data_IF_128198075985
#
_entry.id   IF_128198075985
#
_cell.length_a   1.000
_cell.length_b   1.000
_cell.length_c   1.000
_cell.angle_alpha   90.00
_cell.angle_beta   90.00
_cell.angle_gamma   90.00
#
_symmetry.space_group_name_H-M   'P 1'
#
loop_
_entity.id
_entity.type
_entity.pdbx_description
1 polymer ?
#
# COMPACT_ATOMS: atom_id res chain seq x y z
N UNK A 1 20.20 -14.58 10.35
CA UNK A 1 21.13 -14.51 9.35
C UNK A 1 20.74 -13.10 8.74
N UNK A 2 21.85 -11.88 8.57
CA UNK A 2 21.93 -10.93 8.32
C UNK A 2 22.89 -10.82 6.79
N UNK A 3 22.38 -10.39 5.57
CA UNK A 3 23.31 -10.14 4.47
C UNK A 3 23.02 -9.01 4.00
N UNK A 4 23.95 -8.64 3.20
CA UNK A 4 24.06 -7.14 2.89
C UNK A 4 24.48 -7.37 1.14
N UNK A 5 24.18 -6.05 0.90
CA UNK A 5 24.30 -6.06 -0.62
C UNK A 5 25.01 -4.52 -1.04
N UNK A 6 26.28 -4.95 -1.86
CA UNK A 6 27.19 -3.66 -1.77
C UNK A 6 27.00 -2.85 -3.17
N UNK A 7 26.23 -1.95 -2.99
CA UNK A 7 26.06 -0.97 -4.78
C UNK A 7 26.74 -0.28 -5.35
N UNK A 8 27.54 0.14 -4.24
CA UNK A 8 28.60 0.71 -4.79
C UNK A 8 30.08 0.02 -5.97
N UNK A 9 30.19 -0.98 -5.55
CA UNK A 9 30.75 -2.42 -6.53
C UNK A 9 29.89 -2.71 -7.60
N UNK A 10 28.94 -2.04 -7.65
CA UNK A 10 27.71 -2.89 -9.06
C UNK A 10 27.02 -4.53 -8.62
N UNK A 11 27.31 -4.52 -7.45
CA UNK A 11 26.24 -6.08 -6.92
C UNK A 11 25.09 -5.09 -6.67
N UNK A 12 24.33 -5.61 -7.14
CA UNK A 12 22.83 -5.47 -7.00
C UNK A 12 22.31 -6.31 -6.48
N UNK A 13 22.30 -7.76 -6.69
CA UNK A 13 22.05 -9.23 -6.19
C UNK A 13 23.18 -9.94 -5.64
N UNK A 14 23.13 -10.51 -3.94
CA UNK A 14 24.31 -11.35 -3.80
C UNK A 14 24.06 -12.65 -4.89
N UNK A 15 25.44 -13.21 -5.14
CA UNK A 15 26.20 -14.15 -5.41
C UNK A 15 25.25 -15.59 -5.52
N UNK A 16 24.22 -15.41 -4.59
CA UNK A 16 23.25 -16.80 -4.29
C UNK A 16 22.11 -16.50 -4.64
N UNK A 17 21.72 -15.01 -5.06
CA UNK A 17 20.29 -14.71 -5.57
C UNK A 17 18.98 -14.73 -4.63
N UNK A 18 19.39 -15.04 -3.56
CA UNK A 18 18.09 -14.59 -1.82
C UNK A 18 18.30 -13.50 -1.87
N UNK A 19 18.92 -12.76 -1.82
CA UNK A 19 19.20 -11.12 -1.03
C UNK A 19 19.35 -10.06 -2.43
N UNK A 20 18.51 -9.16 -2.29
CA UNK A 20 18.34 -8.29 -2.89
C UNK A 20 17.47 -6.77 -2.03
N UNK A 21 17.60 -5.64 -2.59
CA UNK A 21 16.69 -4.73 -1.79
C UNK A 21 15.39 -4.17 -2.88
N UNK A 22 15.34 -4.61 -4.12
CA UNK A 22 14.73 -4.38 -5.17
C UNK A 22 12.92 -4.31 -4.70
N UNK A 23 12.42 -5.40 -4.40
CA UNK A 23 11.36 -5.42 -3.82
C UNK A 23 10.52 -4.91 -2.57
N UNK A 24 11.56 -4.13 -1.75
CA UNK A 24 11.28 -3.13 -0.57
C UNK A 24 11.33 -2.12 -1.22
N UNK A 25 12.02 -1.54 -2.64
CA UNK A 25 12.56 -0.14 -2.63
C UNK A 25 11.18 -0.41 -3.69
N UNK A 26 11.08 -1.15 -4.34
CA UNK A 26 9.64 -0.82 -5.40
C UNK A 26 8.27 -1.05 -4.19
N UNK A 27 8.09 -1.33 -3.20
CA UNK A 27 7.27 -1.24 -2.36
C UNK A 27 7.01 0.50 -2.02
N UNK A 28 8.22 0.72 -1.38
CA UNK A 28 8.65 2.41 -0.83
C UNK A 28 7.76 3.42 -2.10
N UNK A 29 8.54 3.10 -3.40
CA UNK A 29 8.32 3.53 -4.53
C UNK A 29 6.75 4.10 -4.48
N UNK A 30 5.80 2.56 -4.42
CA UNK A 30 4.34 2.74 -4.62
C UNK A 30 3.76 4.22 -3.29
N UNK A 31 4.15 3.38 -2.31
CA UNK A 31 3.70 4.53 -1.07
C UNK A 31 4.14 6.38 -1.19
N UNK A 32 5.50 6.45 -1.95
CA UNK A 32 5.93 7.57 -2.09
C UNK A 32 4.69 8.49 -3.25
N UNK A 33 4.41 7.91 -4.11
CA UNK A 33 3.95 7.80 -5.56
C UNK A 33 2.32 8.50 -4.61
N UNK A 34 1.77 7.22 -3.85
CA UNK A 34 0.20 7.66 -3.32
C UNK A 34 0.24 8.65 -2.15
N UNK A 35 1.46 9.03 -1.71
CA UNK A 35 0.96 10.65 -0.95
C UNK A 35 1.43 11.72 -1.54
N UNK A 36 2.20 11.67 -2.63
CA UNK A 36 2.12 12.93 -3.71
C UNK A 36 1.19 12.94 -4.42
N UNK A 37 0.25 12.06 -5.02
CA UNK A 37 -0.74 11.65 -5.62
C UNK A 37 -2.01 11.83 -4.90
N UNK A 38 -2.62 10.74 -3.88
CA UNK A 38 -4.20 10.93 -3.51
C UNK A 38 -3.81 11.15 -2.09
N UNK A 39 -3.12 11.47 -1.31
CA UNK A 39 -2.79 11.79 0.39
C UNK A 39 -1.99 13.78 0.18
N UNK A 40 -2.49 14.29 -0.15
CA UNK A 40 -2.19 15.89 -0.18
C UNK A 40 -1.93 16.15 1.40
N UNK A 41 -2.50 15.69 2.15
CA UNK A 41 -2.17 15.67 3.80
C UNK A 41 -2.73 15.03 4.78
N UNK A 42 -1.36 14.10 4.74
CA UNK A 42 -1.10 13.06 5.68
C UNK A 42 -0.52 13.77 7.03
N UNK A 43 -1.86 13.38 8.02
CA UNK A 43 -1.26 13.63 9.35
C UNK A 43 -0.61 12.52 10.37
N UNK A 44 0.22 12.68 11.21
CA UNK A 44 1.13 11.83 12.31
C UNK A 44 0.38 10.69 12.43
N UNK A 45 -1.16 11.05 13.16
CA UNK A 45 -2.14 10.52 13.82
C UNK A 45 -2.53 9.17 12.96
N UNK A 46 -2.76 9.27 11.28
CA UNK A 46 -3.10 8.04 10.56
C UNK A 46 -2.18 7.63 9.80
N UNK A 47 -1.04 7.96 9.68
CA UNK A 47 0.29 7.19 9.23
C UNK A 47 0.39 5.87 9.23
N UNK A 48 0.60 4.94 10.39
CA UNK A 48 -0.30 3.36 10.01
C UNK A 48 -1.23 3.14 9.33
N UNK A 49 -2.43 3.75 9.53
CA UNK A 49 -3.55 3.24 8.76
C UNK A 49 -3.43 3.41 6.97
N UNK A 50 -2.64 4.33 6.45
CA UNK A 50 -2.26 4.36 4.77
C UNK A 50 -1.17 3.17 5.21
N UNK A 51 -0.09 3.12 6.04
CA UNK A 51 0.81 1.66 5.59
C UNK A 51 0.07 0.38 5.72
N UNK A 52 -0.58 0.38 6.60
CA UNK A 52 -1.36 -0.81 6.46
C UNK A 52 -2.39 -1.19 5.00
N UNK A 53 -3.08 0.18 4.26
CA UNK A 53 -4.28 -0.12 3.38
C UNK A 53 -2.77 -0.65 1.98
N UNK A 54 -1.52 0.27 2.19
CA UNK A 54 -0.76 -0.30 1.05
C UNK A 54 -0.08 -1.19 0.78
N UNK A 55 0.27 -2.18 2.20
CA UNK A 55 0.50 -3.30 2.94
C UNK A 55 -1.15 -4.16 2.15
N UNK A 56 -1.94 -4.20 2.47
CA UNK A 56 -3.17 -4.83 1.83
C UNK A 56 -2.97 -5.28 0.47
N UNK A 57 -2.99 -3.79 0.21
CA UNK A 57 -3.15 -3.55 -1.68
C UNK A 57 -1.56 -4.75 -2.00
N UNK A 58 -0.84 -4.84 -1.41
CA UNK A 58 0.58 -5.00 -2.14
C UNK A 58 0.09 -6.72 -1.94
N UNK A 59 -0.05 -7.33 -0.96
CA UNK A 59 -0.34 -8.42 -0.75
C UNK A 59 -1.48 -9.40 -1.51
N UNK A 60 -2.69 -8.55 -1.64
CA UNK A 60 -3.73 -8.75 -2.40
C UNK A 60 -4.14 -8.77 -3.92
N UNK A 61 -3.32 -9.10 -4.45
CA UNK A 61 -3.60 -8.62 -6.89
C UNK A 61 -4.72 -9.18 -7.24
N UNK A 62 -5.50 -10.21 -6.36
CA UNK A 62 -6.48 -10.93 -7.36
C UNK A 62 -8.07 -10.57 -6.99
N UNK A 63 -8.04 -9.40 -5.79
CA UNK A 63 -9.84 -8.85 -4.99
C UNK A 63 -9.73 -7.47 -6.11
N UNK A 64 -10.34 -7.69 -6.86
CA UNK A 64 -10.78 -6.24 -7.60
C UNK A 64 -11.43 -5.33 -6.89
N UNK A 65 -11.04 -4.11 -7.40
CA UNK A 65 -10.53 -2.70 -6.52
C UNK A 65 -12.06 -2.67 -5.51
N UNK A 66 -13.19 -3.15 -6.12
CA UNK A 66 -14.58 -3.16 -5.62
C UNK A 66 -14.67 -3.89 -4.70
N UNK A 67 -13.97 -5.23 -4.25
CA UNK A 67 -13.91 -5.44 -3.17
C UNK A 67 -13.44 -5.58 -1.96
N UNK A 68 -11.81 -4.40 -1.89
CA UNK A 68 -11.09 -4.31 -1.23
C UNK A 68 -12.21 -3.49 -0.49
N UNK A 69 -12.95 -2.54 -0.52
CA UNK A 69 -13.37 -1.72 0.30
C UNK A 69 -14.79 -2.47 1.08
N UNK A 70 -15.18 -4.06 0.80
CA UNK A 70 -15.90 -4.80 1.47
C UNK A 70 -15.45 -5.70 2.47
N UNK A 71 -13.80 -5.71 2.35
CA UNK A 71 -13.30 -6.49 3.01
C UNK A 71 -13.11 -5.79 4.47
N UNK A 72 -12.81 -4.18 4.60
CA UNK A 72 -12.67 -3.46 5.27
C UNK A 72 -13.68 -3.26 6.57
N UNK A 73 -14.70 -4.11 6.57
CA UNK A 73 -15.81 -4.46 7.77
C UNK A 73 -15.78 -5.50 8.69
N UNK A 74 -14.68 -5.72 9.17
CA UNK A 74 -14.79 -6.52 10.21
C UNK A 74 -15.66 -6.47 11.21
N UNK A 75 -17.24 -5.81 11.40
CA UNK A 75 -17.97 -5.71 12.53
C UNK A 75 -19.36 -5.34 12.05
N UNK A 76 -20.48 -5.39 12.39
CA UNK A 76 -21.63 -5.79 11.96
C UNK A 76 -21.99 -3.99 12.15
N UNK A 77 -21.32 -3.19 11.47
CA UNK A 77 -22.04 -1.74 11.26
C UNK A 77 -22.31 -1.30 10.43
N UNK A 78 -23.62 -0.93 10.03
CA UNK A 78 -24.08 -0.20 8.85
C UNK A 78 -23.64 0.80 8.52
N UNK A 79 -22.53 1.08 8.08
CA UNK A 79 -22.04 2.57 7.45
C UNK A 79 -22.92 3.22 6.90
N UNK A 80 -24.32 3.89 7.37
CA UNK A 80 -25.25 4.82 6.47
C UNK A 80 -24.55 6.13 6.60
N UNK A 81 -23.64 6.20 5.00
CA UNK A 81 -23.54 7.64 5.00
C UNK A 81 -23.66 7.96 3.39
N UNK A 82 -24.72 7.92 2.57
CA UNK A 82 -25.31 8.82 1.62
C UNK A 82 -24.39 8.95 0.42
N UNK A 83 -24.86 8.22 -0.32
CA UNK A 83 -24.51 8.61 -1.79
C UNK A 83 -25.69 9.82 -1.78
N UNK A 84 -25.38 11.42 -1.35
CA UNK A 84 -25.87 12.10 -2.10
C UNK A 84 -25.70 11.87 -3.79
N UNK A 85 -26.68 12.50 -4.33
CA UNK A 85 -26.63 12.65 -5.85
C UNK A 85 -27.51 11.23 -6.48
N UNK A 86 -29.15 11.00 -6.85
CA UNK A 86 -29.35 11.32 -7.95
C UNK A 86 -30.45 11.39 -7.77
N UNK A 87 -31.47 12.61 -7.59
CA UNK A 87 -32.73 13.37 -7.85
C UNK A 87 -32.51 14.34 -8.76
N UNK A 88 -32.32 13.90 -10.14
CA UNK A 88 -32.56 14.68 -11.07
C UNK A 88 -34.10 14.62 -11.61
N UNK A 89 -34.88 16.03 -11.51
CA UNK A 89 -36.26 16.00 -12.11
C UNK A 89 -36.09 15.38 -13.73
#
# INVERSE_FOLDING_TARGET
>A
EHKTVAHTLGEYVTKDGLAHTQTVESFFAIIKRGVTGSFHSVSEQHLQRYVDEFAFRWNTPLISRDRIYRARCPGNQRCSRQASHLSTT
#
